data_IF_278805365537
#
_entry.id   IF_278805365537
#
_cell.length_a   1.000
_cell.length_b   1.000
_cell.length_c   1.000
_cell.angle_alpha   90.00
_cell.angle_beta   90.00
_cell.angle_gamma   90.00
#
_symmetry.space_group_name_H-M   'P 1'
#
loop_
_entity.id
_entity.type
_entity.pdbx_description
1 polymer ?
#
# COMPACT_ATOMS: atom_id res chain seq x y z
N UNK A 1 8.56 18.86 -25.12
CA UNK A 1 9.55 17.73 -24.51
C UNK A 1 8.45 16.90 -23.84
N UNK A 2 8.75 15.96 -23.67
CA UNK A 2 8.15 15.11 -22.64
C UNK A 2 8.85 15.20 -21.06
N UNK A 3 8.07 15.06 -20.20
CA UNK A 3 8.86 15.84 -18.85
C UNK A 3 9.18 14.22 -18.58
N UNK A 4 10.28 13.85 -18.04
CA UNK A 4 10.77 12.63 -17.73
C UNK A 4 11.40 12.59 -16.04
N UNK A 5 11.24 11.65 -16.11
CA UNK A 5 12.06 11.53 -14.20
C UNK A 5 12.54 10.35 -14.03
N UNK A 6 13.81 10.49 -13.09
CA UNK A 6 14.81 9.28 -13.12
C UNK A 6 15.13 8.97 -12.02
N UNK A 7 14.55 8.14 -11.07
CA UNK A 7 14.57 7.18 -9.60
C UNK A 7 15.87 6.07 -9.64
N UNK A 8 16.93 6.24 -8.78
CA UNK A 8 17.87 5.11 -8.32
C UNK A 8 17.69 4.82 -6.70
N UNK A 9 18.03 3.43 -7.49
CA UNK A 9 18.24 2.67 -5.99
C UNK A 9 19.39 2.06 -6.51
N UNK A 10 20.50 1.57 -5.00
CA UNK A 10 21.75 0.62 -5.28
C UNK A 10 21.18 -0.49 -4.47
N UNK A 11 21.62 -1.51 -4.78
CA UNK A 11 21.62 -2.98 -3.69
C UNK A 11 23.07 -3.39 -3.92
N UNK A 12 23.18 -3.86 -2.83
CA UNK A 12 24.13 -4.99 -2.69
C UNK A 12 23.80 -5.97 -1.55
N UNK A 13 24.80 -7.23 -1.92
CA UNK A 13 24.44 -8.50 -1.02
C UNK A 13 25.23 -8.42 0.09
N UNK A 14 24.99 -8.47 1.18
CA UNK A 14 25.47 -8.54 2.40
C UNK A 14 25.87 -10.22 2.66
N UNK A 15 24.57 -10.97 3.04
CA UNK A 15 24.87 -12.59 2.61
C UNK A 15 24.39 -13.31 1.77
N UNK A 16 24.39 -14.98 1.58
CA UNK A 16 23.87 -15.32 0.89
C UNK A 16 22.40 -14.98 0.06
N UNK A 17 21.34 -14.53 1.00
CA UNK A 17 19.88 -14.20 0.72
C UNK A 17 19.90 -12.82 0.85
N UNK A 18 20.59 -12.32 1.59
CA UNK A 18 20.10 -10.92 2.37
C UNK A 18 20.97 -9.84 1.65
N UNK A 19 20.37 -8.57 1.79
CA UNK A 19 21.56 -7.33 1.35
C UNK A 19 21.38 -5.96 1.87
N UNK A 20 21.21 -4.91 0.99
CA UNK A 20 21.31 -3.13 1.68
C UNK A 20 20.45 -2.69 0.46
N UNK A 21 19.61 -2.15 0.42
CA UNK A 21 19.16 -0.79 -0.73
C UNK A 21 19.34 0.43 -0.01
N UNK A 22 19.72 1.42 -1.08
CA UNK A 22 20.34 2.41 -0.56
C UNK A 22 19.55 3.26 -1.55
N UNK A 23 18.90 4.46 -1.71
CA UNK A 23 18.61 5.49 -2.72
C UNK A 23 19.70 6.58 -1.79
N UNK A 24 19.91 7.80 -2.86
CA UNK A 24 21.05 9.15 -3.03
C UNK A 24 19.76 9.80 -2.39
N UNK A 25 20.49 10.49 -1.38
CA UNK A 25 19.91 11.41 -0.42
C UNK A 25 18.92 11.13 0.41
N UNK A 26 18.40 9.54 1.23
CA UNK A 26 17.38 9.07 1.47
C UNK A 26 17.96 8.34 2.53
N UNK A 27 17.65 8.46 3.54
CA UNK A 27 17.95 7.84 5.17
C UNK A 27 16.75 7.25 5.33
N UNK A 28 16.69 5.95 6.46
CA UNK A 28 17.99 5.18 6.46
C UNK A 28 17.96 4.00 5.55
N UNK A 29 19.02 3.46 4.78
CA UNK A 29 18.89 2.37 4.26
C UNK A 29 18.22 1.26 4.69
N UNK A 30 17.72 0.39 3.74
CA UNK A 30 17.22 -0.26 4.38
C UNK A 30 17.65 -1.85 3.90
N UNK A 31 17.71 -2.73 4.84
CA UNK A 31 18.14 -4.39 4.77
C UNK A 31 16.71 -4.79 4.55
N UNK A 32 17.09 -6.23 3.74
CA UNK A 32 16.24 -7.12 3.28
C UNK A 32 17.16 -8.08 2.97
N UNK A 33 16.08 -9.22 3.41
CA UNK A 33 16.48 -10.75 3.00
C UNK A 33 15.12 -11.36 2.20
N UNK A 34 15.25 -12.23 1.55
CA UNK A 34 14.62 -13.35 0.59
C UNK A 34 13.56 -13.73 1.84
N UNK A 35 12.05 -14.13 1.12
CA UNK A 35 11.47 -14.53 2.05
C UNK A 35 11.42 -16.20 2.67
N UNK A 36 11.38 -16.50 4.26
CA UNK A 36 11.88 -17.78 4.63
C UNK A 36 11.26 -18.55 4.04
N UNK A 37 10.24 -18.53 3.18
CA UNK A 37 9.74 -20.20 2.22
C UNK A 37 11.29 -19.95 0.98
N UNK A 38 11.78 -18.94 1.07
CA UNK A 38 12.44 -18.87 -0.29
C UNK A 38 13.96 -19.14 0.64
N UNK A 39 13.85 -19.79 1.64
CA UNK A 39 15.37 -19.69 2.63
C UNK A 39 15.97 -18.55 2.64
N UNK A 40 15.19 -17.51 3.37
CA UNK A 40 15.46 -16.12 3.85
C UNK A 40 15.75 -16.13 5.14
N UNK A 41 16.46 -14.84 5.71
CA UNK A 41 16.29 -14.56 7.19
C UNK A 41 14.90 -13.81 7.73
N UNK A 42 14.29 -14.53 8.65
CA UNK A 42 12.96 -13.70 9.52
C UNK A 42 13.00 -12.17 9.43
N UNK A 43 12.02 -11.68 9.74
CA UNK A 43 12.53 -10.37 10.68
C UNK A 43 13.17 -9.61 9.69
N UNK A 44 13.01 -9.62 8.83
CA UNK A 44 13.07 -8.47 7.64
C UNK A 44 12.21 -7.98 6.71
N UNK A 45 12.48 -6.82 6.24
CA UNK A 45 12.22 -7.09 4.80
C UNK A 45 11.79 -7.52 3.43
N UNK A 46 11.52 -7.71 2.78
CA UNK A 46 11.94 -8.82 1.62
C UNK A 46 11.48 -8.03 0.17
N UNK A 47 12.14 -8.43 -1.04
CA UNK A 47 11.84 -7.80 -2.26
C UNK A 47 9.84 -8.05 -2.17
N UNK A 48 9.35 -8.93 -1.98
CA UNK A 48 8.03 -8.44 -2.42
C UNK A 48 7.14 -7.98 -1.14
N UNK A 49 8.10 -7.77 -0.09
CA UNK A 49 7.66 -6.40 0.61
C UNK A 49 7.80 -4.88 -0.10
N UNK A 50 8.67 -4.90 -0.65
CA UNK A 50 8.68 -3.62 -0.81
C UNK A 50 7.88 -3.67 -2.54
N UNK A 51 8.15 -4.58 -3.53
CA UNK A 51 6.60 -4.23 -4.13
C UNK A 51 5.87 -4.25 -3.97
N UNK A 52 5.18 -4.48 -2.66
CA UNK A 52 3.40 -4.30 -2.12
C UNK A 52 3.52 -2.91 -1.58
N UNK A 53 4.82 -2.54 -0.77
CA UNK A 53 4.62 -1.10 0.17
C UNK A 53 4.62 -0.46 -1.07
N UNK A 54 5.71 0.05 -2.48
CA UNK A 54 5.72 0.65 -3.51
C UNK A 54 4.09 0.62 -4.11
N UNK A 55 3.04 0.16 -3.90
CA UNK A 55 1.94 0.19 -4.69
C UNK A 55 1.10 0.77 -3.36
N UNK A 56 1.37 0.15 -2.19
CA UNK A 56 0.68 1.52 -0.96
C UNK A 56 1.21 2.14 -0.99
N UNK A 57 2.16 3.35 -1.27
CA UNK A 57 2.96 4.45 -0.48
C UNK A 57 2.10 5.25 -1.93
N UNK A 58 2.43 4.93 -3.50
CA UNK A 58 1.90 5.47 -4.42
C UNK A 58 -0.09 5.20 -4.19
N UNK A 59 -0.99 4.83 -3.94
CA UNK A 59 -1.87 4.51 -3.44
C UNK A 59 -2.32 5.83 -2.67
N UNK A 60 -1.79 5.69 -1.88
CA UNK A 60 -1.80 7.21 -0.54
C UNK A 60 -1.26 8.50 -1.00
N UNK A 61 -0.22 8.36 -1.71
CA UNK A 61 0.07 9.83 -2.22
C UNK A 61 -0.81 9.94 -3.12
N UNK A 62 -1.40 9.47 -4.00
CA UNK A 62 -2.16 9.92 -5.35
C UNK A 62 -4.00 9.94 -4.57
N UNK A 63 -4.09 9.39 -3.52
CA UNK A 63 -5.35 9.52 -2.95
C UNK A 63 -5.12 11.31 -2.21
N UNK A 64 -4.20 10.96 -1.45
CA UNK A 64 -4.02 12.42 -0.99
C UNK A 64 -4.17 13.51 -1.82
N UNK A 65 -3.13 13.51 -2.95
CA UNK A 65 -3.49 14.89 -4.09
C UNK A 65 -4.21 14.82 -4.38
N UNK A 66 -5.06 13.49 -5.01
CA UNK A 66 -6.63 13.79 -5.57
C UNK A 66 -7.68 14.52 -5.13
N UNK A 67 -7.46 14.10 -3.83
CA UNK A 67 -8.29 14.85 -2.56
C UNK A 67 -8.56 16.16 -2.27
N UNK A 68 -6.81 16.69 -2.17
CA UNK A 68 -6.59 18.07 -2.28
C UNK A 68 -6.93 18.94 -3.22
N UNK A 69 -6.54 18.44 -4.71
CA UNK A 69 -7.10 19.10 -5.79
C UNK A 69 -8.48 19.08 -5.83
N UNK A 70 -9.63 18.38 -5.49
CA UNK A 70 -10.61 17.96 -5.27
C UNK A 70 -10.95 18.87 -4.16
N UNK A 71 -10.52 19.47 -3.22
CA UNK A 71 -10.86 20.25 -2.21
C UNK A 71 -11.45 18.93 -1.02
N UNK A 72 -11.42 18.24 -1.14
CA UNK A 72 -12.19 17.27 -0.49
C UNK A 72 -11.34 16.71 1.07
N UNK A 73 -12.18 16.97 1.88
CA UNK A 73 -11.58 17.00 3.25
C UNK A 73 -11.83 15.63 4.12
N UNK A 74 -10.62 14.91 4.31
CA UNK A 74 -11.04 13.30 5.64
C UNK A 74 -10.33 13.66 6.45
N UNK A 75 -10.89 12.71 7.29
CA UNK A 75 -10.10 12.63 8.60
C UNK A 75 -8.55 11.56 8.92
N UNK A 76 -9.15 10.33 8.06
CA UNK A 76 -8.28 9.85 8.21
C UNK A 76 -7.88 8.78 6.44
N UNK A 77 -6.88 8.18 6.64
CA UNK A 77 -7.09 6.76 5.35
C UNK A 77 -5.34 5.91 5.73
N UNK A 78 -6.01 4.85 6.12
CA UNK A 78 -5.38 4.10 6.48
C UNK A 78 -5.37 2.72 5.30
N UNK A 79 -4.20 1.73 5.01
CA UNK A 79 -4.75 1.05 3.65
C UNK A 79 -3.38 -0.06 4.17
N UNK A 80 -4.35 -1.13 4.12
CA UNK A 80 -4.12 -2.59 4.12
C UNK A 80 -3.72 -2.99 2.49
N UNK A 81 -2.58 -3.68 2.06
CA UNK A 81 -2.12 -3.83 0.86
C UNK A 81 -1.95 -5.28 0.57
N UNK A 82 -2.15 -6.20 0.16
CA UNK A 82 -1.77 -7.69 0.10
C UNK A 82 -1.62 -7.92 -1.12
N UNK A 83 -0.37 -8.55 -1.05
CA UNK A 83 0.40 -9.11 -2.69
C UNK A 83 0.05 -10.90 -2.54
N UNK A 84 -0.18 -11.11 -3.59
CA UNK A 84 -0.94 -12.78 -3.58
C UNK A 84 0.46 -13.49 -4.85
N UNK A 85 1.32 -14.45 -3.95
CA UNK A 85 2.03 -14.85 -5.35
C UNK A 85 1.73 -16.47 -5.12
N UNK A 86 1.68 -16.70 -6.78
CA UNK A 86 1.18 -18.01 -6.93
C UNK A 86 2.41 -18.38 -7.98
N UNK A 87 2.76 -19.53 -8.26
CA UNK A 87 3.40 -20.27 -9.47
C UNK A 87 2.57 -20.91 -10.37
N UNK A 88 2.50 -20.35 -11.70
CA UNK A 88 1.98 -21.01 -12.63
C UNK A 88 3.38 -21.45 -13.56
N UNK A 89 2.94 -21.47 -14.92
CA UNK A 89 3.89 -22.36 -15.99
C UNK A 89 5.08 -21.26 -15.85
N UNK A 90 4.77 -20.04 -15.89
CA UNK A 90 6.05 -19.23 -16.09
C UNK A 90 6.87 -19.18 -14.33
N UNK A 91 6.97 -19.72 -13.88
CA UNK A 91 7.13 -19.81 -12.45
C UNK A 91 6.52 -18.91 -11.44
N UNK A 92 6.96 -18.30 -10.43
CA UNK A 92 6.62 -17.48 -9.37
C UNK A 92 6.30 -16.40 -9.89
N UNK A 93 5.23 -15.94 -9.49
CA UNK A 93 4.80 -14.18 -9.54
C UNK A 93 3.67 -13.67 -8.73
N UNK A 94 3.53 -12.06 -8.44
CA UNK A 94 2.96 -11.48 -7.91
C UNK A 94 1.68 -12.09 -9.14
N UNK A 95 0.29 -12.20 -8.71
CA UNK A 95 -1.44 -13.09 -9.51
C UNK A 95 -1.76 -11.56 -9.03
N UNK A 96 -2.32 -11.72 -7.60
CA UNK A 96 -2.83 -9.98 -7.66
C UNK A 96 -2.50 -9.34 -6.40
N UNK A 97 -2.87 -8.24 -6.50
CA UNK A 97 -2.79 -7.20 -4.66
C UNK A 97 -4.29 -6.94 -4.66
N UNK A 98 -4.74 -6.84 -3.53
CA UNK A 98 -5.61 -6.07 -2.94
C UNK A 98 -5.45 -4.88 -2.00
N UNK A 99 -5.91 -3.63 -2.17
CA UNK A 99 -6.03 -2.53 -1.93
C UNK A 99 -7.11 -2.64 -0.85
N UNK A 100 -6.87 -2.61 0.72
CA UNK A 100 -8.19 -2.65 1.32
C UNK A 100 -7.85 -1.00 1.90
N UNK A 101 -8.44 -0.03 1.27
CA UNK A 101 -8.49 1.77 2.00
C UNK A 101 -9.86 1.40 2.84
N UNK A 102 -9.35 1.96 4.47
CA UNK A 102 -10.17 2.65 5.46
C UNK A 102 -10.00 4.05 5.41
N UNK A 103 -11.07 4.69 4.73
CA UNK A 103 -11.35 6.09 4.66
C UNK A 103 -12.74 6.25 5.91
N UNK A 104 -12.05 7.03 6.78
CA UNK A 104 -12.59 8.04 7.88
C UNK A 104 -13.06 9.51 7.15
N UNK A 105 -14.08 9.95 7.06
CA UNK A 105 -15.02 10.76 6.49
C UNK A 105 -15.85 11.46 7.87
N UNK A 106 -16.25 12.69 7.95
CA UNK A 106 -17.10 13.67 8.96
C UNK A 106 -18.09 13.51 8.90
N UNK A 107 -18.62 13.54 7.39
CA UNK A 107 -20.25 13.58 7.19
C UNK A 107 -20.59 12.48 5.90
N UNK A 108 -22.13 12.18 6.57
CA UNK A 108 -22.35 11.18 5.34
C UNK A 108 -22.78 11.50 4.28
N UNK A 109 -23.40 12.96 3.82
CA UNK A 109 -23.39 13.51 2.54
C UNK A 109 -22.07 13.43 1.68
N UNK A 110 -20.70 12.81 2.02
CA UNK A 110 -19.52 12.93 1.30
C UNK A 110 -18.93 11.40 0.75
N UNK A 111 -19.88 10.40 1.22
CA UNK A 111 -19.80 8.97 0.98
C UNK A 111 -19.77 9.06 -0.15
N UNK A 112 -20.76 9.31 -1.33
CA UNK A 112 -20.73 8.85 -2.73
C UNK A 112 -19.54 9.73 -3.69
N UNK A 113 -18.69 11.01 -2.92
CA UNK A 113 -17.63 11.35 -3.46
C UNK A 113 -16.38 11.02 -3.04
N UNK A 114 -16.37 10.60 -1.36
CA UNK A 114 -14.93 10.06 -1.25
C UNK A 114 -15.02 8.26 -1.91
N UNK A 115 -15.99 7.57 -2.56
CA UNK A 115 -16.03 6.43 -3.11
C UNK A 115 -15.46 6.54 -4.21
N UNK A 116 -15.71 7.60 -5.04
CA UNK A 116 -15.24 7.89 -6.23
C UNK A 116 -14.11 8.73 -6.44
N UNK A 117 -13.64 9.18 -5.77
CA UNK A 117 -11.92 9.75 -5.28
C UNK A 117 -11.09 8.39 -5.36
N UNK A 118 -11.39 7.64 -4.12
CA UNK A 118 -10.99 6.23 -3.88
C UNK A 118 -10.56 5.36 -5.40
N UNK A 119 -12.03 5.13 -5.97
CA UNK A 119 -11.37 4.75 -7.36
C UNK A 119 -10.87 5.61 -8.44
N UNK A 120 -11.16 6.53 -8.09
CA UNK A 120 -10.73 7.34 -9.21
C UNK A 120 -8.76 7.35 -8.41
N UNK A 121 -8.22 7.32 -7.36
CA UNK A 121 -7.26 7.24 -7.10
C UNK A 121 -6.32 5.99 -7.69
N UNK A 122 -7.27 4.59 -7.36
CA UNK A 122 -6.87 3.67 -7.79
C UNK A 122 -6.22 3.67 -9.20
N UNK A 123 -7.53 4.19 -10.57
CA UNK A 123 -6.93 3.88 -11.76
C UNK A 123 -5.83 5.41 -12.17
N UNK A 124 -5.38 6.42 -11.48
CA UNK A 124 -4.51 7.15 -11.37
C UNK A 124 -3.41 6.64 -11.40
N UNK A 125 -3.64 5.56 -9.97
CA UNK A 125 -1.85 5.43 -9.65
C UNK A 125 -0.96 4.45 -10.13
N UNK A 126 0.25 5.72 -10.52
CA UNK A 126 1.40 5.42 -11.16
C UNK A 126 1.90 4.02 -11.28
N UNK A 127 2.30 3.33 -9.92
CA UNK A 127 2.57 2.25 -9.60
C UNK A 127 2.02 1.10 -10.29
N UNK A 128 0.02 1.35 -9.79
CA UNK A 128 -0.61 0.44 -10.65
C UNK A 128 -0.94 0.36 -11.69
N UNK A 129 -0.70 1.11 -12.62
CA UNK A 129 -1.38 1.27 -14.00
C UNK A 129 0.33 0.71 -14.67
N UNK A 130 1.26 0.67 -13.93
CA UNK A 130 2.74 0.11 -14.57
C UNK A 130 2.89 -1.45 -14.49
N UNK A 131 1.30 -2.16 -14.01
CA UNK A 131 1.34 -3.72 -13.01
C UNK A 131 1.22 -4.17 -14.75
N UNK A 132 0.92 -5.32 -14.46
CA UNK A 132 0.25 -6.58 -15.54
C UNK A 132 -0.42 -7.56 -14.61
N UNK A 133 0.03 -7.01 -12.66
CA UNK A 133 -0.71 -8.39 -11.79
C UNK A 133 -1.90 -7.56 -11.62
N UNK A 134 -3.05 -7.88 -11.37
CA UNK A 134 -4.31 -7.94 -11.30
C UNK A 134 -4.19 -7.39 -10.35
N UNK A 135 -4.71 -6.25 -10.25
CA UNK A 135 -5.50 -4.88 -8.47
C UNK A 135 -6.88 -4.76 -8.68
N UNK A 136 -6.82 -4.93 -7.04
CA UNK A 136 -8.26 -5.13 -6.77
C UNK A 136 -8.17 -4.46 -5.73
N UNK A 137 -9.79 -3.52 -5.61
CA UNK A 137 -9.90 -2.59 -4.17
C UNK A 137 -11.15 -2.95 -3.67
N UNK A 138 -11.05 -3.40 -2.08
CA UNK A 138 -12.65 -3.30 -0.72
C UNK A 138 -12.23 -2.52 0.03
N UNK A 139 -12.78 -1.24 -0.51
CA UNK A 139 -12.97 -0.01 0.49
C UNK A 139 -14.03 -0.06 1.65
N UNK A 140 -13.22 0.51 2.73
CA UNK A 140 -14.44 0.78 3.49
C UNK A 140 -14.18 2.33 4.34
N UNK A 141 -15.06 2.81 4.22
CA UNK A 141 -15.51 4.41 4.40
C UNK A 141 -16.34 4.60 5.19
N UNK A 142 -15.80 4.72 6.34
CA UNK A 142 -16.38 4.96 7.85
C UNK A 142 -16.67 6.24 8.13
N UNK A 143 -17.90 6.64 9.15
CA UNK A 143 -18.16 8.07 9.40
C UNK A 143 -17.66 7.93 10.98
N UNK A 144 -17.10 9.45 11.06
CA UNK A 144 -16.28 9.84 12.65
C UNK A 144 -17.08 9.01 13.91
N UNK A 145 -18.60 9.10 13.54
CA UNK A 145 -19.38 8.44 14.78
C UNK A 145 -19.37 6.99 14.68
N UNK A 146 -19.20 6.14 13.58
CA UNK A 146 -19.36 4.64 13.93
C UNK A 146 -17.89 4.61 14.09
N UNK A 147 -16.67 4.81 13.57
CA UNK A 147 -15.86 4.53 14.17
C UNK A 147 -15.39 4.55 15.66
N UNK A 148 -16.20 5.87 16.27
CA UNK A 148 -16.05 5.77 18.09
C UNK A 148 -16.82 4.57 18.61
N UNK A 149 -17.33 4.11 18.21
CA UNK A 149 -18.66 3.02 18.95
C UNK A 149 -17.84 2.07 18.08
N UNK A 150 -17.39 1.71 17.24
CA UNK A 150 -16.43 0.37 17.19
C UNK A 150 -15.28 0.34 17.56
N UNK A 151 -14.37 1.79 17.96
CA UNK A 151 -13.00 1.49 18.88
C UNK A 151 -13.60 0.92 20.58
N UNK A 152 -15.30 1.63 20.96
CA UNK A 152 -15.47 1.34 22.48
C UNK A 152 -16.15 -0.14 22.10
N UNK A 153 -16.73 -0.86 21.28
CA UNK A 153 -17.17 -2.15 21.50
C UNK A 153 -15.68 -3.16 21.28
N UNK A 154 -14.65 -2.69 20.47
CA UNK A 154 -13.50 -3.52 20.50
C UNK A 154 -12.90 -3.86 22.00
N UNK A 155 -12.79 -2.49 22.62
CA UNK A 155 -12.11 -2.65 23.87
C UNK A 155 -12.94 -2.86 24.95
N UNK A 156 -13.96 -4.20 24.61
CA UNK A 156 -15.04 -4.50 25.89
C UNK A 156 -14.51 -5.99 25.80
N UNK A 157 -13.25 -6.60 25.53
CA UNK A 157 -13.52 -7.87 25.95
C UNK A 157 -12.48 -8.34 27.11
N UNK A 158 -13.38 -8.86 28.05
CA UNK A 158 -13.24 -8.68 29.33
C UNK A 158 -12.08 -9.98 29.40
N UNK A 159 -10.33 -9.61 30.25
CA UNK A 159 -9.33 -10.03 30.52
C UNK A 159 -9.89 -11.04 31.70
N UNK A 160 -10.13 -11.98 31.47
CA UNK A 160 -10.45 -13.40 32.07
C UNK A 160 -8.83 -14.15 32.57
#
# INVERSE_FOLDING_TARGET
MENQYIYRVNASSTTLRSGIAVAEEIEPSITFSAPPEFQGEPGHWTPEHFFVAAVAGCFISTFSGIAHFSKFEFLSLELETEGTIAKDEGGWRFTQVTLRPRLKIAQEKDLDRAKRLLEKAERSCLVVRSLTTLVTMEPDIVLEEEFIERQKMGNSVPIS
#
